data_IF_244835866373
#
_entry.id   IF_244835866373
#
_cell.length_a   1.000
_cell.length_b   1.000
_cell.length_c   1.000
_cell.angle_alpha   90.00
_cell.angle_beta   90.00
_cell.angle_gamma   90.00
#
_symmetry.space_group_name_H-M   'P 1'
#
loop_
_entity.id
_entity.type
_entity.pdbx_description
1 polymer ?
#
# COMPACT_ATOMS: atom_id res chain seq x y z
N UNK A 1 10.87 -20.18 -11.04
CA UNK A 1 11.78 -19.87 -12.21
C UNK A 1 12.89 -18.92 -11.90
N UNK A 2 13.68 -19.32 -12.93
CA UNK A 2 15.24 -19.31 -12.47
C UNK A 2 15.60 -18.38 -12.86
N UNK A 3 16.14 -16.62 -12.61
CA UNK A 3 16.42 -15.76 -13.05
C UNK A 3 17.45 -15.25 -13.37
N UNK A 4 18.06 -13.90 -14.02
CA UNK A 4 19.61 -14.03 -14.38
C UNK A 4 20.53 -13.86 -13.46
N UNK A 5 20.30 -13.75 -11.77
CA UNK A 5 20.76 -13.71 -10.44
C UNK A 5 21.01 -14.51 -10.13
N UNK A 6 20.61 -15.53 -10.98
CA UNK A 6 20.46 -17.06 -9.99
C UNK A 6 19.83 -17.76 -9.29
N UNK A 7 19.14 -16.40 -8.62
CA UNK A 7 17.95 -16.81 -7.64
C UNK A 7 16.62 -17.70 -8.24
N UNK A 8 15.98 -17.96 -7.56
CA UNK A 8 14.51 -18.81 -8.15
C UNK A 8 13.36 -17.88 -7.67
N UNK A 9 12.60 -17.33 -8.13
CA UNK A 9 11.60 -16.79 -7.75
C UNK A 9 10.32 -16.59 -8.22
N UNK A 10 9.11 -16.68 -7.98
CA UNK A 10 7.70 -16.75 -8.11
C UNK A 10 7.54 -16.15 -9.75
N UNK A 11 6.67 -17.01 -10.81
CA UNK A 11 6.86 -16.25 -12.13
C UNK A 11 6.09 -15.12 -12.20
N UNK A 12 4.94 -14.79 -11.07
CA UNK A 12 4.35 -13.24 -11.37
C UNK A 12 5.08 -11.91 -10.59
N UNK A 13 6.42 -12.37 -10.02
CA UNK A 13 7.48 -11.37 -9.79
C UNK A 13 8.13 -10.58 -10.99
N UNK A 14 7.65 -9.27 -11.54
CA UNK A 14 7.79 -8.58 -12.55
C UNK A 14 9.49 -8.51 -12.52
N UNK A 15 9.86 -9.22 -13.40
CA UNK A 15 11.30 -9.20 -13.56
C UNK A 15 11.82 -7.63 -14.34
N UNK A 16 10.83 -6.49 -14.72
CA UNK A 16 11.11 -5.61 -14.99
C UNK A 16 11.01 -4.57 -14.11
N UNK A 17 10.71 -4.46 -12.89
CA UNK A 17 10.45 -3.69 -11.56
C UNK A 17 10.67 -4.36 -10.21
N UNK A 18 11.83 -3.10 -10.46
CA UNK A 18 12.57 -3.49 -8.90
C UNK A 18 11.61 -3.65 -7.75
N UNK A 19 10.80 -2.73 -7.40
CA UNK A 19 10.27 -2.67 -6.03
C UNK A 19 9.26 -4.06 -6.44
N UNK A 20 9.25 -4.34 -6.51
CA UNK A 20 8.09 -6.32 -6.83
C UNK A 20 9.13 -6.99 -6.61
N UNK A 21 10.20 -6.76 -7.22
CA UNK A 21 11.11 -8.39 -6.71
C UNK A 21 11.23 -7.87 -5.43
N UNK A 22 11.82 -6.83 -4.92
CA UNK A 22 12.14 -6.42 -3.68
C UNK A 22 10.91 -6.78 -2.51
N UNK A 23 9.55 -6.91 -2.95
CA UNK A 23 8.16 -6.99 -2.50
C UNK A 23 8.35 -8.53 -1.54
N UNK A 24 8.89 -9.12 -3.39
CA UNK A 24 8.86 -10.66 -3.54
C UNK A 24 10.39 -11.45 -2.64
N UNK A 25 10.80 -10.88 -2.25
CA UNK A 25 11.96 -11.13 -1.72
C UNK A 25 12.41 -10.80 -0.02
N UNK A 26 11.31 -9.65 -0.11
CA UNK A 26 11.87 -9.53 1.38
C UNK A 26 10.19 -9.05 2.04
N UNK A 27 9.52 -8.94 1.75
CA UNK A 27 8.19 -8.98 2.54
C UNK A 27 7.38 -9.90 2.31
N UNK A 28 7.05 -10.71 1.16
CA UNK A 28 6.11 -12.00 0.91
C UNK A 28 6.21 -12.80 1.66
N UNK A 29 5.23 -13.55 2.43
CA UNK A 29 6.10 -14.52 3.82
C UNK A 29 6.75 -14.66 4.45
N UNK A 30 7.11 -13.25 5.17
CA UNK A 30 7.42 -12.79 6.22
C UNK A 30 6.46 -12.26 6.84
N UNK A 31 7.02 -12.82 8.40
CA UNK A 31 5.84 -12.41 8.99
C UNK A 31 6.19 -10.83 9.65
N UNK A 32 5.11 -10.19 10.12
CA UNK A 32 5.13 -9.16 10.23
C UNK A 32 4.12 -8.78 11.56
N UNK A 33 4.39 -8.10 12.70
CA UNK A 33 4.42 -7.97 14.24
C UNK A 33 4.18 -6.25 14.51
N UNK A 34 4.30 -5.00 13.45
CA UNK A 34 4.26 -3.69 13.64
C UNK A 34 2.99 -3.33 13.03
N UNK A 35 2.79 -2.66 14.14
CA UNK A 35 1.14 -2.54 14.14
C UNK A 35 0.58 -1.32 12.52
N UNK A 36 2.10 -0.56 13.07
CA UNK A 36 1.80 0.61 11.45
C UNK A 36 1.96 -0.21 10.21
N UNK A 37 2.81 -1.22 10.35
CA UNK A 37 3.40 -1.64 8.60
C UNK A 37 1.85 -2.89 8.56
N UNK A 38 1.24 -3.22 9.28
CA UNK A 38 -0.18 -4.11 9.71
C UNK A 38 -0.81 -2.91 8.82
N UNK A 39 -1.20 -2.00 9.51
CA UNK A 39 -2.15 -1.02 9.03
C UNK A 39 -1.95 -0.42 7.52
N UNK A 40 -0.60 -0.17 7.03
CA UNK A 40 -0.46 0.03 5.74
C UNK A 40 -0.40 -1.22 4.86
N UNK A 41 -0.44 -2.33 4.94
CA UNK A 41 -0.71 -3.35 4.05
C UNK A 41 -2.18 -3.78 4.13
N UNK A 42 -2.80 -3.46 4.86
CA UNK A 42 -3.78 -3.43 5.25
C UNK A 42 -4.82 -2.93 4.37
N UNK A 43 -4.48 -1.34 4.91
CA UNK A 43 -5.13 -0.22 3.49
C UNK A 43 -4.43 -0.36 2.00
N UNK A 44 -3.19 -0.64 2.06
CA UNK A 44 -3.11 -1.08 0.61
C UNK A 44 -3.88 -2.24 -0.68
N UNK A 45 -3.91 -3.33 0.79
CA UNK A 45 -4.60 -4.70 -0.42
C UNK A 45 -6.10 -4.39 -0.51
N UNK A 46 -6.59 -3.16 0.33
CA UNK A 46 -8.30 -2.63 0.50
C UNK A 46 -7.92 -1.94 -0.99
N UNK A 47 -6.88 -0.93 -1.37
CA UNK A 47 -6.56 -0.15 -2.66
C UNK A 47 -6.45 -1.17 -3.74
N UNK A 48 -5.87 -2.14 -3.69
CA UNK A 48 -6.13 -2.86 -4.44
C UNK A 48 -7.23 -3.99 -5.31
N UNK A 49 -8.00 -4.00 -4.31
CA UNK A 49 -9.82 -4.56 -5.04
C UNK A 49 -9.98 -4.12 -6.77
N UNK A 50 -10.33 -4.41 -7.42
CA UNK A 50 -10.16 -4.49 -9.06
C UNK A 50 -8.75 -3.80 -9.87
N UNK A 51 -7.74 -3.97 -9.35
CA UNK A 51 -6.49 -3.74 -9.78
C UNK A 51 -5.29 -4.86 -9.20
N UNK A 52 -4.12 -4.42 -9.86
CA UNK A 52 -2.86 -5.26 -9.99
C UNK A 52 -2.39 -5.04 -8.45
N UNK A 53 -1.44 -5.94 -7.97
CA UNK A 53 -0.88 -5.64 -6.84
C UNK A 53 0.21 -4.95 -7.26
N UNK A 54 1.04 -5.16 -8.36
CA UNK A 54 2.06 -4.24 -9.17
C UNK A 54 1.59 -2.71 -9.29
N UNK A 55 0.42 -2.57 -8.95
CA UNK A 55 0.46 -0.99 -9.48
C UNK A 55 0.11 -0.53 -8.51
N UNK A 56 -0.28 -1.29 -6.93
CA UNK A 56 -0.51 -0.49 -5.83
C UNK A 56 0.65 -0.27 -5.40
N UNK A 57 1.77 -1.23 -5.09
CA UNK A 57 3.27 -1.42 -5.40
C UNK A 57 4.32 -0.27 -5.62
N UNK A 58 3.98 -0.05 -7.04
CA UNK A 58 4.26 1.43 -7.78
C UNK A 58 3.97 2.63 -7.42
N UNK A 59 2.82 3.14 -6.56
CA UNK A 59 2.19 4.03 -5.92
C UNK A 59 2.54 4.00 -4.45
N UNK A 60 3.24 2.79 -4.11
CA UNK A 60 3.98 2.87 -2.54
C UNK A 60 4.12 3.84 -1.50
N UNK A 61 5.04 4.84 -2.45
CA UNK A 61 5.99 5.72 -2.12
C UNK A 61 4.87 7.35 -1.45
N UNK A 62 4.35 7.28 -2.63
CA UNK A 62 3.07 8.21 -2.94
C UNK A 62 1.69 7.98 -1.71
N UNK A 63 1.54 6.47 -1.50
CA UNK A 63 0.93 6.47 -0.58
C UNK A 63 0.86 7.03 0.84
N UNK A 64 2.22 6.13 0.97
CA UNK A 64 2.81 6.69 2.57
C UNK A 64 3.22 8.70 2.57
N UNK A 65 3.50 9.02 1.85
CA UNK A 65 3.59 10.31 1.57
C UNK A 65 2.23 10.74 1.99
N UNK A 66 1.32 10.59 1.28
CA UNK A 66 -0.31 11.02 1.17
C UNK A 66 -0.92 10.85 2.59
N UNK A 67 -0.72 9.53 3.37
CA UNK A 67 -1.29 8.74 4.46
C UNK A 67 -0.52 8.88 5.97
N UNK A 68 0.58 9.90 5.72
CA UNK A 68 1.16 10.56 6.84
C UNK A 68 1.94 8.92 7.49
N UNK A 69 2.56 7.94 6.33
CA UNK A 69 3.37 7.18 6.64
C UNK A 69 2.51 5.93 7.46
N UNK A 70 1.23 6.05 7.29
CA UNK A 70 0.30 5.23 7.68
C UNK A 70 0.09 5.17 8.95
N UNK A 71 0.50 6.72 10.05
CA UNK A 71 -0.03 6.28 11.41
C UNK A 71 -1.58 6.48 11.66
N UNK A 72 -2.00 4.93 11.89
CA UNK A 72 -3.63 5.47 12.03
C UNK A 72 -4.49 6.27 13.16
N UNK A 73 -3.49 6.93 14.34
CA UNK A 73 -3.97 8.19 15.53
C UNK A 73 -3.90 9.39 14.08
N UNK A 74 -3.33 9.61 12.99
CA UNK A 74 -2.81 10.86 12.44
C UNK A 74 -4.18 10.36 10.96
N UNK A 75 -4.50 9.45 10.75
CA UNK A 75 -5.41 9.11 9.59
C UNK A 75 -6.81 9.06 10.44
N UNK A 76 -6.72 8.57 11.23
CA UNK A 76 -8.16 8.89 11.79
C UNK A 76 -8.84 10.09 12.07
N UNK A 77 -7.62 11.34 12.55
CA UNK A 77 -7.90 12.49 12.34
C UNK A 77 -8.05 13.39 11.34
N UNK A 78 -7.88 12.76 10.10
CA UNK A 78 -8.22 13.41 8.66
C UNK A 78 -9.90 14.11 8.80
N UNK A 79 -9.72 15.14 8.12
CA UNK A 79 -10.72 16.33 8.15
C UNK A 79 -11.24 16.42 6.22
N UNK A 80 -12.40 16.85 6.57
CA UNK A 80 -12.85 17.09 4.74
C UNK A 80 -12.16 17.43 4.16
N UNK A 81 -11.29 18.55 4.28
CA UNK A 81 -10.36 19.14 3.81
C UNK A 81 -9.27 18.15 3.05
N UNK A 82 -8.85 17.44 4.56
CA UNK A 82 -7.77 16.44 4.01
C UNK A 82 -7.88 15.20 3.33
N UNK A 83 -9.45 14.83 3.61
CA UNK A 83 -9.97 13.46 2.43
C UNK A 83 -9.73 14.37 0.78
N UNK A 84 -10.02 15.81 0.50
CA UNK A 84 -10.47 16.28 -0.36
C UNK A 84 -9.39 16.22 -1.10
N UNK A 85 -7.80 16.85 -0.38
CA UNK A 85 -6.69 16.94 -1.14
C UNK A 85 -6.32 15.09 -1.71
N UNK A 86 -6.54 14.30 -0.77
CA UNK A 86 -6.58 12.81 -1.00
C UNK A 86 -7.42 12.33 -2.12
N UNK A 87 -8.30 12.78 -2.62
CA UNK A 87 -9.10 12.71 -3.79
C UNK A 87 -8.57 13.19 -5.10
N UNK A 88 -7.39 14.23 -4.38
CA UNK A 88 -6.93 15.15 -5.66
C UNK A 88 -5.87 15.00 -6.29
N UNK A 89 -5.12 13.73 -5.45
CA UNK A 89 -3.74 13.50 -5.50
C UNK A 89 -3.37 12.38 -6.51
N UNK A 90 -2.78 12.79 -7.74
CA UNK A 90 -2.49 11.71 -8.65
C UNK A 90 -1.47 11.03 -8.66
N UNK A 91 -0.88 11.18 -7.53
CA UNK A 91 0.29 9.60 -6.95
C UNK A 91 -0.25 8.45 -6.08
N UNK A 92 -2.13 8.74 -6.08
CA UNK A 92 -2.45 7.85 -5.51
C UNK A 92 -3.49 7.13 -6.28
N UNK A 93 -4.28 5.72 -5.83
CA UNK A 93 -5.34 5.54 -6.21
C UNK A 93 -6.40 6.78 -5.75
N UNK A 94 -6.94 6.73 -6.80
CA UNK A 94 -8.34 8.16 -6.63
C UNK A 94 -9.84 8.04 -6.29
N UNK A 95 -10.14 7.09 -5.72
CA UNK A 95 -11.35 6.21 -5.29
C UNK A 95 -11.85 6.95 -4.12
N UNK A 96 -12.79 7.42 -4.32
CA UNK A 96 -13.48 8.35 -2.86
C UNK A 96 -13.91 7.07 -2.03
N UNK A 97 -14.58 5.84 -2.31
CA UNK A 97 -14.88 4.65 -1.53
C UNK A 97 -14.16 4.24 -0.87
N UNK A 98 -12.82 4.11 -1.21
CA UNK A 98 -11.49 3.53 -0.69
C UNK A 98 -10.61 4.14 -0.36
N UNK A 99 -10.84 5.37 -0.22
CA UNK A 99 -10.18 6.60 0.57
C UNK A 99 -11.01 6.50 2.33
N UNK A 100 -12.32 6.84 1.70
CA UNK A 100 -13.42 7.00 3.14
C UNK A 100 -12.78 5.85 3.66
N UNK A 101 -12.83 4.64 3.26
CA UNK A 101 -12.67 3.27 4.46
C UNK A 101 -11.23 2.99 5.07
N UNK A 102 -10.30 4.22 4.32
CA UNK A 102 -9.12 4.22 4.83
C UNK A 102 -9.29 4.87 6.45
N UNK A 103 -9.76 6.03 6.27
CA UNK A 103 -10.49 6.39 7.30
C UNK A 103 -10.81 6.08 8.65
N UNK A 104 -11.80 4.73 8.00
CA UNK A 104 -12.68 3.79 8.88
C UNK A 104 -12.45 3.67 9.83
N UNK A 105 -11.25 2.74 9.00
CA UNK A 105 -10.29 1.27 9.06
C UNK A 105 -9.37 1.69 10.15
N UNK A 106 -8.96 3.30 10.04
CA UNK A 106 -8.28 3.58 11.01
C UNK A 106 -8.78 3.58 12.45
N UNK A 107 -9.89 4.12 12.42
CA UNK A 107 -10.83 4.53 13.92
C UNK A 107 -11.01 2.78 14.66
N UNK A 108 -11.03 1.53 13.83
CA UNK A 108 -11.30 0.50 14.22
C UNK A 108 -9.66 0.13 14.93
N UNK A 109 -8.65 0.33 13.99
CA UNK A 109 -7.45 -0.04 14.35
C UNK A 109 -6.65 0.69 15.69
N UNK A 110 -7.11 1.77 16.10
CA UNK A 110 -6.83 2.45 17.26
C UNK A 110 -8.05 1.70 18.38
#
# INVERSE_FOLDING_TARGET
MKWADGKIRCCWANPRNERYIRYHDEEWGVPVHDDRKLFEMLILECFQAGLSWECVLNKRDAFRKAFDNFDPEKVSAYTEDKLEALRSNPGIIRNRLKIQAAVTLSLIHI
#
